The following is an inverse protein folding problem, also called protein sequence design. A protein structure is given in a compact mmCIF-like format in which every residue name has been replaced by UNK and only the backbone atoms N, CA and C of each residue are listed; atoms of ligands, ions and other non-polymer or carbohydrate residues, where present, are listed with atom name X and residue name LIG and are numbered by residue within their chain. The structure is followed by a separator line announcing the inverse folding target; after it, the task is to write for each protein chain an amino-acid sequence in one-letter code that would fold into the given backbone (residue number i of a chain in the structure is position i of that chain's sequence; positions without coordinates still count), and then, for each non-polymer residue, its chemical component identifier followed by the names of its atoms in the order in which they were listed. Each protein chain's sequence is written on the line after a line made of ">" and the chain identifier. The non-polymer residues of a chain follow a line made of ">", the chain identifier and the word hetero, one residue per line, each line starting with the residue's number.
data_IF_604589949458
#
_entry.id   IF_604589949458
#
_cell.length_a   1.000
_cell.length_b   1.000
_cell.length_c   1.000
_cell.angle_alpha   90.00
_cell.angle_beta   90.00
_cell.angle_gamma   90.00
#
_symmetry.space_group_name_H-M   'P 1'
#
loop_
_entity.id
_entity.type
_entity.pdbx_description
1 polymer ?
#
# COMPACT_ATOMS: atom_id res chain seq x y z
N UNK A 1 -14.16 8.40 -5.78
CA UNK A 1 -13.15 8.94 -7.12
C UNK A 1 -12.88 10.29 -6.62
N UNK A 2 -11.65 10.99 -5.98
CA UNK A 2 -12.24 12.16 -5.59
C UNK A 2 -11.14 12.89 -5.89
N UNK A 3 -11.24 13.87 -7.18
CA UNK A 3 -10.22 14.56 -7.24
C UNK A 3 -9.52 15.62 -6.73
N UNK A 4 -8.47 15.76 -5.78
CA UNK A 4 -7.95 16.83 -4.94
C UNK A 4 -7.28 17.80 -5.66
N UNK A 5 -7.72 19.08 -6.09
CA UNK A 5 -7.03 20.14 -7.38
C UNK A 5 -6.23 20.68 -5.81
N UNK A 6 -5.49 20.70 -6.07
CA UNK A 6 -3.90 21.88 -5.23
C UNK A 6 -3.69 22.85 -5.81
N UNK A 7 -4.16 23.48 -6.01
CA UNK A 7 -3.68 25.44 -5.76
C UNK A 7 -2.74 26.09 -4.79
N UNK A 8 -1.74 26.27 -4.49
CA UNK A 8 -0.94 27.01 -3.63
C UNK A 8 -1.09 28.37 -4.02
N UNK A 9 -2.22 29.09 -2.79
CA UNK A 9 -1.87 30.80 -2.37
C UNK A 9 -0.51 31.28 -2.65
N UNK A 10 -0.29 32.13 -2.80
CA UNK A 10 1.30 32.63 -2.23
C UNK A 10 1.27 33.60 -1.04
N UNK A 11 2.16 32.81 0.27
CA UNK A 11 2.53 33.52 1.42
C UNK A 11 3.69 34.55 0.70
N UNK A 12 3.31 35.65 0.86
CA UNK A 12 4.46 36.97 1.29
C UNK A 12 5.32 37.41 2.30
N UNK A 13 6.08 36.93 2.96
CA UNK A 13 7.15 37.26 3.76
C UNK A 13 8.54 37.51 3.59
N UNK A 14 8.61 38.58 3.65
CA UNK A 14 10.25 39.24 4.02
C UNK A 14 11.49 38.21 4.54
N UNK A 15 12.92 38.76 4.01
CA UNK A 15 13.89 39.31 3.60
C UNK A 15 14.59 39.47 4.86
N UNK A 16 16.10 39.43 4.43
CA UNK A 16 17.38 39.39 5.30
C UNK A 16 17.88 37.95 4.70
N UNK A 17 19.66 38.04 4.87
CA UNK A 17 20.55 39.13 4.23
C UNK A 17 22.08 38.49 4.31
N UNK A 18 22.75 38.85 4.46
CA UNK A 18 24.35 38.45 4.57
C UNK A 18 25.10 37.18 3.36
N UNK A 19 25.79 37.62 2.71
CA UNK A 19 27.45 37.29 2.91
C UNK A 19 27.85 36.00 1.48
N UNK A 20 27.70 36.66 0.19
CA UNK A 20 28.88 36.48 -0.96
C UNK A 20 30.05 36.25 -0.06
N UNK A 21 30.65 34.45 -0.19
CA UNK A 21 31.90 34.15 -0.13
C UNK A 21 31.85 33.55 -1.45
N UNK A 22 32.80 34.30 -2.21
CA UNK A 22 33.54 33.96 -3.36
C UNK A 22 34.82 32.83 -3.20
N UNK A 23 34.99 31.71 -3.35
CA UNK A 23 35.80 30.63 -3.54
C UNK A 23 36.00 30.59 -4.33
N UNK A 24 37.42 31.07 -4.88
CA UNK A 24 38.31 30.83 -6.40
C UNK A 24 38.60 29.21 -6.26
N UNK A 25 38.03 28.28 -7.13
CA UNK A 25 38.28 27.07 -7.76
C UNK A 25 39.33 26.94 -8.41
N UNK A 26 40.90 26.67 -8.51
CA UNK A 26 42.01 26.23 -9.71
C UNK A 26 41.28 25.49 -10.23
N UNK A 27 40.65 25.48 -11.63
CA UNK A 27 40.41 23.98 -12.46
C UNK A 27 41.62 23.18 -12.88
N UNK A 28 42.56 22.70 -12.66
CA UNK A 28 43.34 21.68 -13.56
C UNK A 28 42.57 20.97 -14.75
N UNK A 29 43.97 20.73 -15.84
CA UNK A 29 43.50 20.35 -16.92
C UNK A 29 42.76 18.84 -16.95
N UNK A 30 42.16 18.31 -16.78
CA UNK A 30 41.82 16.93 -16.67
C UNK A 30 41.90 16.54 -18.35
N UNK A 31 42.79 15.74 -17.90
CA UNK A 31 42.81 14.48 -19.31
C UNK A 31 42.01 14.25 -19.73
N UNK A 32 41.25 13.91 -20.94
CA UNK A 32 40.18 13.40 -21.37
C UNK A 32 40.44 12.21 -22.06
N UNK A 33 40.26 11.12 -20.77
CA UNK A 33 40.41 10.19 -21.61
C UNK A 33 38.66 9.55 -22.10
N UNK A 34 39.04 9.40 -23.58
CA UNK A 34 37.84 8.72 -24.32
C UNK A 34 37.38 7.56 -23.80
N UNK A 35 37.25 7.49 -22.89
CA UNK A 35 36.15 5.95 -22.35
C UNK A 35 35.10 5.86 -23.06
N UNK A 36 34.88 5.15 -23.96
CA UNK A 36 33.72 4.79 -25.04
C UNK A 36 32.83 4.61 -23.72
N UNK A 37 31.58 4.83 -23.24
CA UNK A 37 30.64 4.97 -22.04
C UNK A 37 29.80 4.04 -22.75
N UNK A 38 29.20 2.92 -21.22
CA UNK A 38 28.73 2.42 -21.70
C UNK A 38 26.96 2.54 -21.65
N UNK A 39 26.13 1.83 -22.78
CA UNK A 39 24.94 2.54 -23.08
C UNK A 39 24.34 2.49 -22.12
N UNK A 40 23.35 3.49 -21.15
CA UNK A 40 22.75 3.43 -20.48
C UNK A 40 21.21 3.87 -20.56
N UNK A 41 19.90 2.66 -20.30
CA UNK A 41 19.10 2.79 -20.67
C UNK A 41 18.17 3.18 -19.61
N UNK A 42 17.37 3.72 -19.57
CA UNK A 42 16.21 3.74 -18.79
C UNK A 42 15.00 2.90 -19.00
N UNK A 43 14.67 1.87 -18.36
CA UNK A 43 13.15 1.30 -18.67
C UNK A 43 12.05 1.31 -17.41
N UNK A 44 10.63 1.67 -17.74
CA UNK A 44 9.98 2.03 -16.90
C UNK A 44 8.86 0.64 -16.09
N UNK A 45 9.15 -0.31 -17.40
CA UNK A 45 8.32 -1.88 -17.15
C UNK A 45 9.29 -2.78 -15.86
N UNK A 46 7.90 -3.68 -15.87
CA UNK A 46 8.81 -4.73 -14.70
C UNK A 46 9.68 -5.71 -15.80
N UNK A 47 9.41 -5.98 -17.03
CA UNK A 47 9.86 -6.82 -17.68
C UNK A 47 11.03 -6.00 -18.94
N UNK A 48 11.87 -6.04 -19.08
CA UNK A 48 13.30 -5.90 -19.68
C UNK A 48 12.95 -6.45 -21.43
N UNK A 49 12.23 -5.91 -22.46
CA UNK A 49 12.17 -6.56 -23.69
C UNK A 49 13.45 -5.99 -24.94
N UNK A 50 13.43 -6.46 -26.02
CA UNK A 50 14.98 -6.21 -26.54
C UNK A 50 14.28 -5.18 -27.35
N UNK A 51 13.28 -4.42 -27.69
CA UNK A 51 13.05 -3.23 -27.48
C UNK A 51 13.30 -2.23 -27.27
N UNK A 52 13.47 -2.23 -25.65
CA UNK A 52 14.18 -1.03 -25.10
C UNK A 52 15.36 -1.23 -25.36
N UNK A 53 16.40 -2.62 -25.44
CA UNK A 53 17.67 -2.21 -25.58
C UNK A 53 18.34 -1.61 -27.15
N UNK A 54 17.59 -1.90 -28.04
CA UNK A 54 18.23 -1.96 -29.30
C UNK A 54 17.15 -1.47 -30.62
N UNK A 55 17.18 0.14 -31.03
CA UNK A 55 16.23 0.62 -31.77
C UNK A 55 16.15 0.47 -32.82
N UNK A 56 16.58 -0.38 -33.44
CA UNK A 56 16.34 -1.02 -35.11
C UNK A 56 16.19 -2.30 -34.93
N UNK A 57 15.34 -2.37 -34.27
CA UNK A 57 14.69 -4.06 -34.18
C UNK A 57 13.60 -4.35 -34.89
N UNK A 58 13.49 -5.24 -35.60
CA UNK A 58 12.45 -5.86 -35.97
C UNK A 58 11.48 -5.67 -35.47
N UNK A 59 10.10 -5.29 -35.60
CA UNK A 59 8.68 -5.79 -34.60
C UNK A 59 8.57 -6.97 -34.42
N UNK A 60 8.80 -8.27 -35.21
CA UNK A 60 8.65 -9.68 -34.52
C UNK A 60 9.76 -9.67 -33.61
N UNK A 61 10.45 -8.98 -33.08
CA UNK A 61 11.73 -9.64 -32.17
C UNK A 61 11.51 -8.43 -31.36
N UNK A 62 10.46 -7.35 -31.61
CA UNK A 62 10.63 -6.45 -30.52
C UNK A 62 10.31 -6.61 -28.83
N UNK A 63 9.38 -7.52 -29.04
CA UNK A 63 8.71 -7.90 -27.77
C UNK A 63 9.52 -9.36 -27.37
N UNK A 64 10.58 -9.48 -27.40
CA UNK A 64 11.37 -10.78 -26.91
C UNK A 64 11.22 -10.07 -25.36
N UNK A 65 11.47 -10.95 -24.41
CA UNK A 65 11.48 -10.99 -23.39
C UNK A 65 12.74 -11.49 -22.88
N UNK A 66 13.60 -10.14 -22.37
CA UNK A 66 15.16 -10.34 -21.72
C UNK A 66 14.94 -10.57 -20.16
N UNK A 67 14.16 -10.92 -19.22
CA UNK A 67 13.84 -10.67 -17.72
C UNK A 67 12.99 -9.71 -16.91
N UNK A 68 13.66 -10.13 -15.95
CA UNK A 68 12.97 -9.32 -15.01
C UNK A 68 13.79 -7.65 -15.06
N UNK A 69 13.16 -6.76 -14.93
CA UNK A 69 13.99 -5.34 -14.60
C UNK A 69 14.23 -5.00 -13.43
N UNK A 70 15.48 -4.79 -13.10
CA UNK A 70 15.91 -3.57 -11.80
C UNK A 70 14.46 -3.51 -11.45
N UNK A 71 14.85 -3.64 -9.63
CA UNK A 71 14.01 -3.13 -9.07
C UNK A 71 14.44 -1.47 -8.73
N UNK A 72 13.31 -1.02 -8.71
CA UNK A 72 13.32 1.15 -8.82
C UNK A 72 14.12 1.18 -8.03
N UNK A 73 15.21 2.42 -8.51
CA UNK A 73 16.17 2.71 -7.97
C UNK A 73 18.02 1.82 -8.29
N UNK A 74 17.29 0.93 -8.94
CA UNK A 74 18.51 0.38 -9.04
C UNK A 74 18.82 0.06 -10.87
N UNK A 75 20.52 -0.24 -10.77
CA UNK A 75 20.75 -0.37 -12.15
C UNK A 75 21.60 -2.06 -12.21
N UNK A 76 21.25 -2.59 -13.68
CA UNK A 76 21.47 -4.21 -13.39
C UNK A 76 22.37 -3.65 -15.10
N UNK A 77 23.59 -4.38 -15.72
CA UNK A 77 24.43 -4.27 -16.20
C UNK A 77 24.47 -5.66 -17.00
N UNK A 78 23.59 -5.76 -18.43
CA UNK A 78 23.68 -6.57 -19.32
C UNK A 78 24.84 -6.83 -20.61
N UNK A 79 25.76 -7.84 -20.04
CA UNK A 79 26.93 -7.97 -21.11
C UNK A 79 25.93 -8.82 -22.48
N UNK A 80 26.60 -8.60 -23.73
CA UNK A 80 26.14 -9.22 -25.13
C UNK A 80 25.95 -10.63 -24.93
N UNK A 81 27.22 -11.29 -24.40
CA UNK A 81 26.69 -13.11 -23.88
C UNK A 81 25.46 -13.05 -23.18
N UNK A 82 25.08 -12.36 -22.23
CA UNK A 82 23.51 -12.73 -21.47
C UNK A 82 22.24 -12.44 -22.08
N UNK A 83 22.54 -11.21 -23.46
CA UNK A 83 21.63 -11.03 -24.10
C UNK A 83 21.16 -12.38 -25.46
N UNK A 84 22.29 -12.28 -25.87
CA UNK A 84 22.44 -13.54 -27.21
C UNK A 84 22.08 -14.87 -26.38
N UNK A 85 22.29 -15.28 -24.71
CA UNK A 85 21.70 -15.97 -24.18
C UNK A 85 20.46 -16.24 -23.80
N UNK A 86 19.55 -15.64 -23.49
CA UNK A 86 18.20 -15.12 -23.52
C UNK A 86 17.32 -15.42 -25.07
N UNK A 87 18.31 -14.66 -25.89
CA UNK A 87 17.48 -14.58 -27.55
C UNK A 87 17.61 -16.30 -27.84
N UNK A 88 18.95 -16.78 -27.57
CA UNK A 88 18.63 -18.48 -27.98
C UNK A 88 17.79 -19.12 -27.26
N UNK A 89 17.36 -18.84 -25.77
CA UNK A 89 15.87 -19.59 -25.32
C UNK A 89 15.01 -19.30 -25.49
N UNK A 90 14.81 -17.98 -25.98
CA UNK A 90 13.18 -17.54 -26.60
C UNK A 90 13.24 -18.45 -28.15
N UNK A 91 14.32 -19.15 -28.79
CA UNK A 91 14.47 -19.70 -29.90
C UNK A 91 14.15 -18.50 -31.24
N UNK A 92 14.53 -17.13 -31.08
CA UNK A 92 15.26 -16.46 -31.90
C UNK A 92 15.83 -16.13 -32.79
N UNK A 93 16.39 -16.30 -34.03
CA UNK A 93 17.34 -15.91 -34.88
C UNK A 93 17.87 -14.48 -34.20
N UNK A 94 19.45 -14.35 -34.37
CA UNK A 94 19.64 -13.36 -34.01
C UNK A 94 20.51 -12.05 -35.75
N UNK A 95 19.81 -12.65 -36.44
CA UNK A 95 20.49 -12.09 -38.03
C UNK A 95 20.01 -10.68 -37.95
N UNK A 96 21.21 -9.86 -37.91
CA UNK A 96 20.58 -8.51 -38.46
C UNK A 96 20.43 -7.50 -37.16
N UNK A 97 20.13 -7.93 -35.85
CA UNK A 97 20.34 -7.33 -34.84
C UNK A 97 21.74 -7.22 -34.30
N UNK A 98 22.47 -5.38 -34.16
CA UNK A 98 23.67 -5.10 -33.82
C UNK A 98 23.15 -4.92 -32.45
N UNK A 99 23.57 -5.94 -31.57
CA UNK A 99 23.88 -6.25 -30.24
C UNK A 99 24.95 -5.16 -29.61
N UNK A 100 24.84 -4.72 -28.45
CA UNK A 100 26.13 -3.82 -28.15
C UNK A 100 26.60 -4.93 -26.91
N UNK A 101 27.64 -4.33 -26.84
CA UNK A 101 28.64 -5.30 -25.81
C UNK A 101 28.52 -5.21 -24.37
N UNK A 102 28.01 -3.95 -23.95
CA UNK A 102 27.33 -4.09 -22.43
C UNK A 102 26.66 -2.95 -22.51
N UNK A 103 25.41 -3.21 -22.11
CA UNK A 103 24.08 -2.24 -21.68
C UNK A 103 24.09 -2.04 -19.90
N UNK A 104 24.16 -0.82 -19.62
CA UNK A 104 23.25 -0.97 -18.10
C UNK A 104 21.64 -0.23 -18.73
N UNK A 105 21.04 -0.89 -17.78
CA UNK A 105 19.56 -0.56 -17.42
C UNK A 105 19.41 -0.14 -16.24
N UNK A 106 18.60 0.82 -16.02
CA UNK A 106 18.70 1.29 -15.02
C UNK A 106 17.07 1.76 -14.99
N UNK A 107 16.26 1.35 -13.92
CA UNK A 107 15.07 1.83 -13.36
C UNK A 107 14.51 3.22 -12.61
N UNK A 108 14.02 4.28 -13.01
CA UNK A 108 14.11 5.28 -12.27
C UNK A 108 12.90 4.97 -10.89
N UNK A 109 13.62 5.28 -9.94
CA UNK A 109 12.54 5.54 -8.73
C UNK A 109 12.19 6.65 -7.95
N UNK A 110 11.31 6.72 -7.49
CA UNK A 110 10.80 8.07 -7.01
C UNK A 110 11.23 7.76 -5.03
N UNK A 111 11.80 8.34 -4.60
CA UNK A 111 11.81 8.51 -3.18
C UNK A 111 11.33 8.99 -2.59
N UNK A 112 10.41 8.11 -1.35
CA UNK A 112 8.92 8.69 -0.80
C UNK A 112 9.54 8.69 0.59
N UNK A 113 9.70 10.08 1.50
CA UNK A 113 10.32 10.99 2.23
C UNK A 113 9.27 9.85 3.68
N UNK A 114 9.68 9.52 4.73
CA UNK A 114 9.00 8.63 5.83
C UNK A 114 7.60 10.03 6.04
N UNK A 115 7.93 11.19 6.28
CA UNK A 115 6.60 11.86 6.97
C UNK A 115 5.86 12.02 5.44
N UNK A 116 5.93 12.13 4.41
CA UNK A 116 5.05 12.04 3.24
C UNK A 116 4.37 10.91 3.11
N UNK A 117 5.08 9.59 3.54
CA UNK A 117 4.42 8.01 3.49
C UNK A 117 3.69 8.02 4.63
N UNK A 118 3.90 8.39 6.10
CA UNK A 118 2.77 9.25 6.82
C UNK A 118 1.43 9.23 6.46
N UNK A 119 1.35 10.56 6.13
CA UNK A 119 0.39 11.14 5.67
C UNK A 119 -0.72 10.26 4.17
N UNK A 120 -0.06 9.98 3.94
CA UNK A 120 -0.50 9.15 2.74
C UNK A 120 -1.35 7.96 3.25
N UNK A 121 -0.20 7.24 3.77
CA UNK A 121 -1.22 6.21 4.88
C UNK A 121 -2.36 6.65 5.90
N UNK A 122 -1.81 7.96 6.50
CA UNK A 122 -2.89 8.74 7.88
C UNK A 122 -4.34 8.44 6.90
N UNK A 123 -4.36 9.29 5.87
CA UNK A 123 -5.41 9.79 4.51
C UNK A 123 -6.42 8.23 4.44
N UNK A 124 -5.32 7.25 3.66
CA UNK A 124 -6.13 6.28 3.78
C UNK A 124 -6.33 5.11 4.56
N UNK A 125 -6.06 5.00 5.67
CA UNK A 125 -6.98 4.51 6.87
C UNK A 125 -7.93 5.33 7.14
N UNK A 126 -8.04 6.60 7.34
CA UNK A 126 -9.14 7.07 7.67
C UNK A 126 -10.62 7.04 7.05
N UNK A 127 -10.12 6.98 5.32
CA UNK A 127 -11.42 6.63 4.91
C UNK A 127 -12.00 5.19 5.32
N UNK A 128 -10.73 4.30 5.55
CA UNK A 128 -11.73 2.94 5.66
C UNK A 128 -11.89 2.63 6.97
N UNK A 129 -11.51 3.47 8.39
CA UNK A 129 -11.92 3.00 9.54
C UNK A 129 -13.40 3.04 9.49
N UNK A 130 -13.62 2.29 10.87
CA UNK A 130 -15.19 2.49 10.40
C UNK A 130 -15.75 3.52 11.97
N UNK A 131 -16.88 4.38 11.56
CA UNK A 131 -17.62 5.53 12.28
C UNK A 131 -16.82 5.06 13.97
N UNK A 132 -16.30 6.37 14.37
CA UNK A 132 -16.24 6.33 15.93
C UNK A 132 -14.53 5.88 16.38
N UNK A 133 -14.09 5.34 15.66
CA UNK A 133 -12.68 4.94 15.87
C UNK A 133 -11.82 6.10 15.35
N UNK A 134 -10.91 6.69 15.87
CA UNK A 134 -10.09 7.97 15.66
C UNK A 134 -8.97 6.96 15.78
N UNK A 135 -8.01 7.40 14.78
CA UNK A 135 -6.79 7.11 14.63
C UNK A 135 -5.92 8.04 14.94
N UNK A 136 -4.85 7.47 15.97
CA UNK A 136 -3.73 8.18 16.67
C UNK A 136 -2.80 8.24 15.96
N UNK A 137 -1.16 7.66 16.33
CA UNK A 137 -0.26 7.83 15.62
C UNK A 137 0.29 6.66 14.80
N UNK A 138 0.69 7.45 13.58
CA UNK A 138 1.42 6.34 12.62
C UNK A 138 2.89 6.42 12.58
N UNK A 139 2.89 4.94 12.61
CA UNK A 139 4.30 4.22 12.96
C UNK A 139 4.78 3.39 11.57
N UNK A 140 5.56 4.31 10.59
CA UNK A 140 6.57 3.73 9.35
C UNK A 140 7.35 3.91 9.22
N UNK A 141 8.28 2.22 9.26
CA UNK A 141 9.74 2.75 9.48
C UNK A 141 10.22 2.64 8.08
N UNK A 142 11.13 4.00 7.27
CA UNK A 142 11.82 4.01 6.88
C UNK A 142 11.31 4.46 5.59
N UNK A 143 12.20 5.41 4.48
CA UNK A 143 11.91 6.11 3.27
C UNK A 143 11.49 4.37 2.32
N UNK A 144 11.19 4.72 1.51
CA UNK A 144 10.46 3.80 0.43
C UNK A 144 11.31 4.26 -1.19
N UNK A 145 11.40 3.95 -1.96
CA UNK A 145 11.78 3.70 -3.24
C UNK A 145 11.02 2.87 -3.90
N UNK A 146 10.15 3.51 -5.08
CA UNK A 146 9.21 2.70 -5.81
C UNK A 146 9.51 3.42 -7.25
N UNK A 147 8.59 2.72 -7.85
CA UNK A 147 8.39 3.27 -9.28
C UNK A 147 7.88 4.30 -9.75
N UNK A 148 8.28 5.69 -10.60
CA UNK A 148 7.40 6.65 -10.97
C UNK A 148 5.71 6.06 -11.46
N UNK A 149 5.22 7.03 -10.89
CA UNK A 149 3.58 6.57 -10.64
C UNK A 149 2.81 7.53 -10.07
N UNK A 150 1.43 7.44 -9.63
CA UNK A 150 0.56 7.94 -8.57
C UNK A 150 0.96 6.65 -7.66
N UNK A 151 0.53 7.05 -6.42
CA UNK A 151 1.03 6.09 -5.41
C UNK A 151 -0.61 5.99 -4.93
N UNK A 152 -1.07 4.21 -4.78
CA UNK A 152 -2.37 3.65 -4.69
C UNK A 152 -1.34 2.80 -2.95
N UNK A 153 -2.32 2.94 -1.79
CA UNK A 153 -2.34 2.02 -0.59
C UNK A 153 -3.61 1.31 -0.48
N UNK A 154 -3.12 0.28 -0.50
CA UNK A 154 -4.13 -0.80 -0.10
C UNK A 154 -3.68 -1.04 1.27
N UNK A 155 -4.91 -1.63 2.38
CA UNK A 155 -4.52 -1.90 3.46
C UNK A 155 -5.76 -3.24 4.42
N UNK A 156 -5.59 -3.92 5.07
CA UNK A 156 -6.04 -4.93 5.49
C UNK A 156 -6.63 -4.74 6.78
N UNK A 157 -7.62 -4.14 7.07
CA UNK A 157 -7.78 -4.10 8.70
C UNK A 157 -8.13 -5.22 9.31
N UNK A 158 -7.90 -5.65 10.50
CA UNK A 158 -7.43 -6.95 11.64
C UNK A 158 -9.12 -7.03 11.91
N UNK A 159 -9.55 -8.30 11.93
CA UNK A 159 -11.23 -8.20 11.90
C UNK A 159 -12.15 -7.77 13.54
N UNK A 160 -10.59 -7.18 14.59
CA UNK A 160 -11.22 -6.56 15.72
C UNK A 160 -10.17 -5.49 16.04
N UNK A 161 -10.96 -4.39 16.18
CA UNK A 161 -10.30 -3.47 16.53
C UNK A 161 -10.42 -3.27 18.01
N UNK A 162 -9.39 -2.95 18.82
CA UNK A 162 -9.68 -2.56 19.94
C UNK A 162 -8.76 -1.20 20.41
N UNK A 163 -8.48 -0.64 21.38
CA UNK A 163 -8.02 0.64 21.34
C UNK A 163 -6.21 0.21 21.64
N UNK A 164 -5.32 1.38 21.42
CA UNK A 164 -4.30 0.67 21.74
C UNK A 164 -3.08 0.57 20.30
N UNK A 165 -2.18 0.47 20.41
CA UNK A 165 -1.21 -0.03 19.16
C UNK A 165 -1.27 -1.49 18.39
N UNK A 166 -1.63 -1.12 16.92
CA UNK A 166 -1.84 -2.49 16.02
C UNK A 166 -1.02 -2.15 15.12
N UNK A 167 -0.49 -3.62 14.58
CA UNK A 167 0.33 -3.29 13.35
C UNK A 167 -0.60 -3.98 12.60
N UNK A 168 -0.27 -3.25 11.31
CA UNK A 168 -0.67 -3.81 9.86
C UNK A 168 0.05 -3.91 9.04
N UNK A 169 -0.20 -4.78 7.89
CA UNK A 169 0.15 -4.74 6.88
C UNK A 169 -0.16 -3.94 5.85
N UNK A 170 0.70 -3.09 5.14
CA UNK A 170 -0.10 -1.85 3.93
C UNK A 170 0.71 -2.03 2.81
N UNK A 171 -0.07 -2.19 2.01
CA UNK A 171 0.32 -2.45 0.17
C UNK A 171 0.82 -1.20 -0.32
N UNK A 172 2.17 -0.71 -1.06
CA UNK A 172 2.05 0.38 -1.35
C UNK A 172 2.59 0.32 -2.86
N UNK A 173 2.00 0.79 -3.74
CA UNK A 173 1.71 0.38 -5.50
C UNK A 173 2.12 1.89 -5.68
N UNK A 174 3.55 1.65 -6.99
CA UNK A 174 3.42 3.00 -7.41
C UNK A 174 3.82 2.39 -8.63
N UNK A 175 3.03 3.30 -10.14
CA UNK A 175 2.89 2.36 -11.34
C UNK A 175 2.66 1.17 -11.37
N UNK A 176 4.12 0.55 -11.58
CA UNK A 176 3.97 -1.25 -12.15
C UNK A 176 4.39 -1.51 -10.87
N UNK A 177 5.28 -0.75 -9.68
CA UNK A 177 5.88 -1.43 -8.48
C UNK A 177 5.14 -1.32 -7.10
N UNK A 178 5.38 -2.51 -6.52
CA UNK A 178 4.72 -2.72 -5.33
C UNK A 178 5.23 -2.99 -4.12
N UNK A 179 4.76 -3.19 -3.18
CA UNK A 179 6.14 -3.65 -1.76
C UNK A 179 5.06 -3.35 -0.49
N UNK A 180 5.29 -4.18 0.21
CA UNK A 180 4.28 -4.37 1.55
C UNK A 180 5.61 -3.69 2.61
N UNK A 181 4.52 -3.17 3.76
CA UNK A 181 4.77 -2.31 4.69
C UNK A 181 4.61 -2.94 5.85
N UNK A 182 4.92 -3.11 7.14
CA UNK A 182 4.10 -3.40 8.36
C UNK A 182 4.33 -1.79 8.85
N UNK A 183 2.96 -1.36 9.36
CA UNK A 183 3.06 -0.33 10.30
C UNK A 183 2.54 0.04 11.17
N UNK A 184 2.69 0.52 12.44
CA UNK A 184 2.42 0.20 13.53
C UNK A 184 0.67 1.59 13.62
N UNK A 185 -0.22 1.37 14.09
CA UNK A 185 -0.98 2.27 14.09
C UNK A 185 -1.32 2.47 15.71
N UNK A 186 -1.71 3.49 16.52
CA UNK A 186 -2.48 3.96 17.43
C UNK A 186 -3.81 4.08 16.89
N UNK A 187 -4.57 3.36 17.76
CA UNK A 187 -6.14 3.97 17.27
C UNK A 187 -6.94 3.81 19.04
N UNK A 188 -7.69 5.07 18.70
CA UNK A 188 -8.49 4.71 19.89
C UNK A 188 -9.77 4.59 19.67
N UNK A 189 -10.48 3.65 20.35
CA UNK A 189 -11.79 2.95 19.80
C UNK A 189 -12.95 3.91 21.28
N UNK A 190 -13.38 4.39 21.39
CA UNK A 190 -14.58 4.49 22.20
C UNK A 190 -14.64 3.76 23.04
N UNK A 191 -14.62 3.68 24.75
CA UNK A 191 -14.98 2.70 25.39
C UNK A 191 -16.19 2.36 25.50
N UNK A 192 -17.18 3.05 24.91
CA UNK A 192 -18.73 3.02 25.27
C UNK A 192 -18.79 1.69 23.96
N UNK A 193 -18.19 1.44 23.06
CA UNK A 193 -17.90 0.08 22.13
C UNK A 193 -17.42 -1.15 22.91
N UNK A 194 -16.71 -0.96 23.58
CA UNK A 194 -15.93 -1.68 24.02
C UNK A 194 -16.09 -2.95 25.37
N UNK A 195 -16.99 -1.80 26.19
CA UNK A 195 -17.88 -2.39 27.18
C UNK A 195 -18.40 -3.28 26.75
N UNK A 196 -19.08 -4.34 27.19
CA UNK A 196 -19.73 -5.72 27.15
C UNK A 196 -21.23 -4.89 27.11
N UNK A 197 -21.98 -4.76 26.10
CA UNK A 197 -23.76 -4.12 25.97
C UNK A 197 -24.20 -4.97 26.36
N UNK A 198 -23.95 -6.46 26.84
CA UNK A 198 -24.69 -7.82 27.25
C UNK A 198 -23.72 -8.76 27.62
N UNK A 199 -23.74 -8.93 29.10
CA UNK A 199 -23.25 -9.48 30.07
C UNK A 199 -24.27 -11.09 30.75
N UNK A 200 -23.00 -11.76 30.70
CA UNK A 200 -23.76 -13.08 31.16
C UNK A 200 -24.39 -13.36 31.86
N UNK A 201 -26.42 -13.40 32.10
CA UNK A 201 -27.27 -13.41 33.21
C UNK A 201 -27.96 -12.29 32.75
N UNK A 202 -27.93 -11.35 31.80
CA UNK A 202 -28.70 -10.25 31.65
C UNK A 202 -29.68 -11.05 30.99
N UNK A 203 -31.01 -10.08 31.09
CA UNK A 203 -32.16 -10.37 30.17
C UNK A 203 -32.30 -9.21 29.01
N UNK A 204 -32.58 -10.04 27.78
CA UNK A 204 -32.49 -9.12 26.85
C UNK A 204 -33.09 -9.81 25.67
N UNK A 205 -33.75 -8.90 24.54
CA UNK A 205 -34.70 -8.71 23.90
C UNK A 205 -33.80 -9.47 22.46
N UNK A 206 -34.61 -10.41 22.63
CA UNK A 206 -34.30 -11.06 21.01
C UNK A 206 -35.29 -10.54 19.86
N UNK A 207 -34.78 -10.03 18.98
CA UNK A 207 -35.36 -9.45 17.50
C UNK A 207 -34.69 -9.98 16.09
N UNK A 208 -36.13 -10.92 15.76
CA UNK A 208 -35.81 -11.40 14.88
C UNK A 208 -36.92 -10.86 13.42
N UNK A 209 -36.12 -10.69 12.61
CA UNK A 209 -36.46 -9.65 11.27
C UNK A 209 -36.42 -10.63 10.08
N UNK A 210 -37.47 -10.28 9.49
CA UNK A 210 -37.72 -11.36 8.18
C UNK A 210 -38.34 -10.09 7.47
N UNK A 211 -38.60 -10.23 5.90
CA UNK A 211 -38.78 -9.55 5.14
C UNK A 211 -40.26 -8.45 5.23
N UNK A 212 -40.97 -9.56 5.77
CA UNK A 212 -42.18 -9.01 6.16
C UNK A 212 -42.99 -8.75 7.74
N UNK A 213 -42.18 -9.25 8.67
CA UNK A 213 -42.84 -9.29 10.21
C UNK A 213 -41.13 -9.17 11.41
N UNK A 214 -41.65 -8.39 12.19
CA UNK A 214 -40.11 -8.55 13.23
C UNK A 214 -40.92 -9.14 14.36
N UNK A 215 -40.38 -10.39 14.77
CA UNK A 215 -40.72 -10.86 16.24
C UNK A 215 -39.85 -10.05 17.19
N UNK A 216 -40.32 -9.97 18.64
CA UNK A 216 -39.76 -9.93 20.09
C UNK A 216 -40.22 -10.79 20.86
N UNK A 217 -39.04 -11.06 21.41
CA UNK A 217 -38.65 -11.96 22.83
C UNK A 217 -37.74 -11.99 23.89
N UNK A 218 -38.04 -12.25 24.61
CA UNK A 218 -36.82 -12.40 25.67
C UNK A 218 -36.08 -13.00 25.96
N UNK A 219 -34.59 -13.51 26.45
CA UNK A 219 -33.77 -14.53 26.64
C UNK A 219 -32.96 -13.94 28.09
N UNK A 220 -32.39 -15.02 28.07
CA UNK A 220 -31.08 -14.98 29.44
C UNK A 220 -29.80 -14.90 28.62
N UNK A 221 -29.06 -13.83 28.36
CA UNK A 221 -27.97 -14.44 28.37
C UNK A 221 -26.70 -15.43 28.58
N UNK A 222 -26.19 -15.82 27.81
CA UNK A 222 -25.46 -17.19 28.34
C UNK A 222 -23.78 -16.87 28.10
N UNK A 223 -23.48 -15.86 27.62
CA UNK A 223 -22.21 -15.30 27.65
C UNK A 223 -22.05 -13.98 27.79
N UNK A 224 -21.16 -13.23 27.88
CA UNK A 224 -20.96 -11.79 27.39
C UNK A 224 -20.12 -11.62 26.40
N UNK A 225 -20.60 -10.26 25.62
CA UNK A 225 -20.79 -10.10 24.45
C UNK A 225 -20.90 -8.53 24.09
N UNK A 226 -19.79 -8.25 23.16
CA UNK A 226 -19.84 -6.45 23.23
C UNK A 226 -20.92 -6.52 21.74
N UNK A 227 -20.93 -4.62 21.42
CA UNK A 227 -21.48 -4.59 19.90
C UNK A 227 -21.34 -5.68 18.91
N UNK A 228 -22.13 -5.91 18.05
CA UNK A 228 -21.97 -6.58 16.76
C UNK A 228 -21.19 -7.93 16.87
N UNK A 229 -21.13 -8.73 18.51
CA UNK A 229 -20.68 -9.74 18.37
C UNK A 229 -22.02 -10.70 18.81
N UNK A 230 -21.30 -12.19 18.71
CA UNK A 230 -22.64 -13.13 18.34
C UNK A 230 -22.76 -13.10 20.20
N UNK A 231 -23.39 -13.74 20.86
CA UNK A 231 -24.24 -14.09 21.94
C UNK A 231 -25.27 -15.06 22.16
N UNK A 232 -24.88 -16.33 23.00
CA UNK A 232 -26.16 -17.40 23.09
C UNK A 232 -26.98 -17.02 23.99
N UNK A 233 -27.88 -16.91 23.83
CA UNK A 233 -29.38 -16.28 24.85
C UNK A 233 -30.35 -17.85 24.51
N UNK A 234 -30.75 -18.00 25.94
CA UNK A 234 -31.81 -18.84 26.44
C UNK A 234 -33.22 -18.36 26.51
N UNK A 235 -34.10 -18.47 25.36
CA UNK A 235 -35.65 -17.33 25.41
C UNK A 235 -36.35 -18.17 26.89
N UNK A 236 -37.16 -17.49 27.30
CA UNK A 236 -37.89 -17.18 28.57
C UNK A 236 -38.90 -18.18 28.38
N UNK A 237 -39.48 -18.22 27.01
CA UNK A 237 -40.72 -19.30 26.66
C UNK A 237 -40.07 -20.94 26.19
N UNK A 238 -38.84 -20.75 25.71
CA UNK A 238 -37.92 -21.76 25.17
C UNK A 238 -36.77 -22.62 25.67
N UNK A 239 -36.88 -23.87 25.33
CA UNK A 239 -35.47 -24.55 25.96
C UNK A 239 -34.14 -24.85 24.87
N UNK A 240 -34.30 -24.09 23.37
CA UNK A 240 -33.34 -24.07 22.84
C UNK A 240 -32.49 -22.65 22.98
N UNK A 241 -31.26 -22.88 22.99
CA UNK A 241 -30.62 -21.57 22.89
C UNK A 241 -30.16 -21.21 21.54
N UNK A 242 -30.44 -19.63 21.42
CA UNK A 242 -30.53 -19.39 19.90
C UNK A 242 -29.10 -18.45 20.01
N UNK A 243 -28.32 -18.14 19.22
CA UNK A 243 -27.26 -17.27 18.60
C UNK A 243 -27.88 -15.91 18.08
N UNK A 244 -27.31 -14.91 18.53
CA UNK A 244 -27.58 -13.92 17.70
C UNK A 244 -26.49 -13.06 18.09
N UNK A 245 -26.93 -11.42 17.07
CA UNK A 245 -26.14 -10.33 17.06
C UNK A 245 -26.35 -9.52 18.14
N UNK A 246 -25.45 -9.16 19.16
CA UNK A 246 -26.02 -8.01 19.93
C UNK A 246 -25.47 -6.60 19.05
N UNK A 247 -27.16 -5.54 19.39
CA UNK A 247 -27.01 -4.38 18.36
C UNK A 247 -27.18 -3.50 19.10
N UNK A 248 -27.65 -3.44 21.03
CA UNK A 248 -27.84 -2.48 21.59
C UNK A 248 -27.95 -3.00 23.37
N UNK A 249 -27.94 -2.24 23.81
CA UNK A 249 -27.32 -2.67 25.25
C UNK A 249 -28.56 -3.93 25.99
N UNK A 250 -29.56 -4.05 25.43
CA UNK A 250 -30.16 -4.98 25.49
C UNK A 250 -31.35 -5.47 24.55
N UNK A 251 -30.37 -5.94 23.32
CA UNK A 251 -30.90 -6.04 22.05
C UNK A 251 -29.91 -7.31 21.04
N UNK A 252 -30.41 -7.78 21.21
CA UNK A 252 -29.71 -9.16 20.51
C UNK A 252 -31.02 -9.61 19.01
N UNK A 253 -30.22 -9.24 17.80
CA UNK A 253 -30.68 -10.01 16.63
C UNK A 253 -30.14 -10.68 16.23
N UNK A 254 -31.10 -11.89 16.07
CA UNK A 254 -31.38 -13.35 16.02
C UNK A 254 -30.40 -13.33 14.24
N UNK A 255 -29.49 -14.19 14.53
CA UNK A 255 -29.06 -14.52 12.82
C UNK A 255 -29.55 -15.79 12.62
N UNK A 256 -30.10 -15.90 11.05
CA UNK A 256 -30.55 -17.15 10.65
C UNK A 256 -30.28 -18.40 10.88
#
# INVERSE_FOLDING_TARGET
>A
MTYIDTSPGPCLTRAACCSALVLLVTFGPTGSASAMAPTSIEVDSDRVVLGDIVRDVPVALADVDLGPAPEPGHAVTLSKKQIEARLAMAMVDRDGVKIPKLVTISRPGQTIAEPHLKGIIADALNEILPAGVTLGEVRAFGGLVLGRGPILVETVLPARLHSGFVSVWVKVTAGSSSRKLPVTIELFVPKAEEAALVKRGDRVQLVIRTVSMTIRAFGIAQNEASAGQLVNVLPTQGRKIVAGRVVAKDEVEVVP
#
